data_IF_246627418497
#
_entry.id   IF_246627418497
#
_cell.length_a   1.000
_cell.length_b   1.000
_cell.length_c   1.000
_cell.angle_alpha   90.00
_cell.angle_beta   90.00
_cell.angle_gamma   90.00
#
_symmetry.space_group_name_H-M   'P 1'
#
loop_
_entity.id
_entity.type
_entity.pdbx_description
1 polymer ?
#
# COMPACT_ATOMS: atom_id res chain seq x y z
N UNK A 1 4.42 10.61 4.29
CA UNK A 1 4.60 9.40 4.50
C UNK A 1 6.06 8.82 3.97
N UNK A 2 6.97 8.69 4.11
CA UNK A 2 8.48 8.51 3.66
C UNK A 2 8.33 7.13 3.37
N UNK A 3 9.09 6.53 2.90
CA UNK A 3 9.67 5.00 2.52
C UNK A 3 11.25 5.74 2.89
N UNK A 4 12.14 4.34 3.68
CA UNK A 4 13.54 4.30 4.35
C UNK A 4 13.78 2.82 3.88
N UNK A 5 15.21 3.09 3.09
CA UNK A 5 15.82 1.23 2.87
C UNK A 5 16.28 1.41 4.21
N UNK A 6 15.82 -0.10 4.51
CA UNK A 6 16.44 -0.85 5.60
C UNK A 6 17.55 -1.88 5.03
N UNK A 7 18.90 -1.90 5.53
CA UNK A 7 20.00 -2.60 4.68
C UNK A 7 19.97 -4.32 5.20
N UNK A 8 19.45 -4.09 6.47
CA UNK A 8 19.82 -5.50 7.38
C UNK A 8 18.98 -5.92 8.67
N UNK A 9 18.66 -6.87 9.47
CA UNK A 9 18.29 -7.55 10.42
C UNK A 9 18.45 -6.22 11.71
N UNK A 10 20.05 -6.07 11.23
CA UNK A 10 20.44 -5.54 12.81
C UNK A 10 19.93 -3.82 12.77
N UNK A 11 20.37 -3.42 11.68
CA UNK A 11 19.82 -2.11 10.79
C UNK A 11 18.43 -1.92 11.50
N UNK A 12 17.40 -2.65 11.28
CA UNK A 12 15.39 -2.73 11.69
C UNK A 12 16.36 -2.77 13.45
N UNK A 13 16.88 -3.38 14.00
CA UNK A 13 16.66 -3.79 14.86
C UNK A 13 16.85 -2.44 16.07
N UNK A 14 17.50 -1.57 15.68
CA UNK A 14 18.23 -0.41 15.90
C UNK A 14 17.11 0.77 16.08
N UNK A 15 16.28 0.73 15.00
CA UNK A 15 14.73 1.09 14.95
C UNK A 15 14.23 1.79 16.08
N UNK A 16 13.83 2.67 17.16
CA UNK A 16 13.00 2.85 18.01
C UNK A 16 11.61 2.55 18.04
N UNK A 17 10.69 1.94 18.62
CA UNK A 17 9.94 1.56 18.95
C UNK A 17 8.74 2.82 19.03
N UNK A 18 7.64 2.83 18.02
CA UNK A 18 6.79 4.16 18.78
C UNK A 18 5.90 3.57 19.51
N UNK A 19 4.96 4.53 19.71
CA UNK A 19 3.51 4.24 20.18
C UNK A 19 2.92 2.90 20.39
N UNK A 20 2.94 2.11 19.66
CA UNK A 20 2.48 0.50 19.47
C UNK A 20 3.65 -0.50 19.07
N UNK A 21 5.04 -0.22 19.43
CA UNK A 21 5.72 -1.47 19.14
C UNK A 21 6.55 -1.39 18.25
N UNK A 22 5.52 -0.33 17.09
CA UNK A 22 6.32 -0.98 15.86
C UNK A 22 7.48 0.42 15.40
N UNK A 23 8.51 -0.70 14.85
CA UNK A 23 10.13 -0.03 14.65
C UNK A 23 10.18 1.29 13.43
N UNK A 24 10.38 1.94 13.90
CA UNK A 24 10.09 3.38 12.87
C UNK A 24 11.53 3.99 12.67
N UNK A 25 12.04 4.56 11.88
CA UNK A 25 13.16 5.40 11.66
C UNK A 25 12.83 6.99 12.62
N UNK A 26 13.69 7.18 13.63
CA UNK A 26 14.06 8.44 13.80
C UNK A 26 13.75 10.09 13.23
N UNK A 27 12.90 10.55 13.37
CA UNK A 27 12.72 11.92 13.10
C UNK A 27 11.87 12.96 13.68
N UNK A 28 12.21 13.43 14.63
CA UNK A 28 11.69 14.50 15.14
C UNK A 28 9.98 14.62 15.22
N UNK A 29 9.25 14.04 15.93
CA UNK A 29 8.05 14.24 16.15
C UNK A 29 7.36 13.83 15.01
N UNK A 30 6.24 12.81 15.55
CA UNK A 30 4.54 12.91 16.26
C UNK A 30 4.36 11.81 16.51
N UNK A 31 3.79 11.45 17.58
CA UNK A 31 2.90 10.30 17.75
C UNK A 31 1.91 9.95 17.08
N UNK A 32 2.23 9.84 15.97
CA UNK A 32 0.70 8.74 15.38
C UNK A 32 1.07 7.55 14.56
N UNK A 33 0.86 6.33 15.65
CA UNK A 33 0.81 5.02 14.68
C UNK A 33 0.58 4.94 13.45
N UNK A 34 1.22 4.64 12.41
CA UNK A 34 0.91 4.61 11.44
C UNK A 34 -0.01 2.86 11.10
N UNK A 35 -1.37 2.54 11.16
CA UNK A 35 -1.35 1.16 11.21
C UNK A 35 -1.95 0.95 9.62
N UNK A 36 -2.16 -0.09 9.32
CA UNK A 36 -1.87 -0.81 8.15
C UNK A 36 -3.55 -1.23 7.59
N UNK A 37 -4.15 -1.23 6.52
CA UNK A 37 -5.42 -1.73 6.46
C UNK A 37 -5.79 -2.42 6.80
N UNK A 38 -7.64 -2.29 7.22
CA UNK A 38 -8.14 -2.61 7.90
C UNK A 38 -9.44 -3.39 7.61
N UNK A 39 -9.72 -3.57 6.12
CA UNK A 39 -10.17 -4.59 5.35
C UNK A 39 -10.13 -4.17 3.82
N UNK A 40 -10.11 -5.01 2.84
CA UNK A 40 -10.06 -5.57 1.22
C UNK A 40 -11.48 -5.86 1.15
N UNK A 41 -12.48 -5.47 -0.09
CA UNK A 41 -13.17 -6.43 -0.88
C UNK A 41 -12.77 -6.91 -2.22
N UNK A 42 -13.53 -8.08 -2.44
CA UNK A 42 -13.42 -8.44 -3.88
C UNK A 42 -13.35 -7.77 -5.48
N UNK A 43 -13.57 -6.78 -5.00
CA UNK A 43 -13.84 -5.51 -5.63
C UNK A 43 -12.67 -4.23 -5.94
N UNK A 44 -11.68 -5.17 -4.91
CA UNK A 44 -10.30 -4.74 -5.14
C UNK A 44 -9.72 -3.18 -4.45
N UNK A 45 -10.89 -2.84 -3.45
CA UNK A 45 -10.84 -1.78 -2.57
C UNK A 45 -9.94 -2.28 -1.36
N UNK A 46 -10.10 -0.62 -0.98
CA UNK A 46 -8.89 -0.50 0.46
C UNK A 46 -9.85 0.41 1.48
N UNK A 47 -9.97 -0.55 2.82
CA UNK A 47 -10.22 0.28 3.86
C UNK A 47 -9.20 0.59 4.93
N UNK A 48 -8.61 1.72 4.72
CA UNK A 48 -7.54 2.66 5.88
C UNK A 48 -8.01 2.78 7.21
N UNK A 49 -7.40 3.21 7.78
CA UNK A 49 -7.86 3.40 9.02
C UNK A 49 -8.24 5.40 9.33
N UNK A 50 -8.98 5.93 7.48
CA UNK A 50 -9.28 6.74 7.76
C UNK A 50 -8.64 8.36 7.22
N UNK A 51 -7.27 8.10 7.66
CA UNK A 51 -6.03 9.08 6.88
C UNK A 51 -5.63 9.11 6.44
N UNK A 52 -6.11 8.41 4.94
CA UNK A 52 -5.58 8.49 3.85
C UNK A 52 -3.69 8.79 3.22
N UNK A 53 -3.20 7.75 4.64
CA UNK A 53 -1.80 7.92 4.38
C UNK A 53 -1.15 7.14 3.09
N UNK A 54 -1.65 6.21 2.46
CA UNK A 54 -1.01 5.69 1.25
C UNK A 54 -1.78 6.04 -0.01
N UNK A 55 -3.19 6.36 -0.47
CA UNK A 55 -3.66 7.35 -1.16
C UNK A 55 -2.93 8.51 -1.55
N UNK A 56 -2.74 9.39 -0.26
CA UNK A 56 -1.62 10.40 -0.82
C UNK A 56 -0.23 10.37 -0.98
N UNK A 57 0.26 9.37 -0.62
CA UNK A 57 1.68 8.38 -1.23
C UNK A 57 1.76 8.28 -2.47
N UNK A 58 0.61 7.42 -3.06
CA UNK A 58 0.32 6.76 -4.31
C UNK A 58 0.39 8.21 -5.13
N UNK A 59 -0.36 8.97 -4.85
CA UNK A 59 -0.68 9.79 -5.82
C UNK A 59 0.41 10.78 -6.22
N UNK A 60 1.04 11.26 -4.96
CA UNK A 60 2.39 11.93 -5.05
C UNK A 60 3.30 11.28 -5.44
N UNK A 61 3.68 9.77 -5.14
CA UNK A 61 4.44 9.20 -6.25
C UNK A 61 4.55 9.10 -7.31
N UNK A 62 3.13 8.97 -8.25
CA UNK A 62 2.94 8.75 -9.74
C UNK A 62 2.76 10.61 -10.20
N UNK A 63 2.77 11.39 -9.50
CA UNK A 63 2.52 12.99 -9.82
C UNK A 63 3.90 13.06 -10.31
N UNK A 64 4.92 12.70 -9.09
CA UNK A 64 6.00 12.92 -9.25
C UNK A 64 7.11 12.48 -10.93
N UNK A 65 6.49 11.39 -11.95
CA UNK A 65 6.31 10.95 -12.75
C UNK A 65 7.48 9.72 -13.09
N UNK A 66 7.05 8.75 -11.71
CA UNK A 66 7.40 7.59 -11.47
C UNK A 66 6.32 6.59 -11.72
N UNK A 67 6.19 5.60 -12.28
CA UNK A 67 5.96 4.37 -12.70
C UNK A 67 4.85 4.17 -11.65
N UNK A 68 3.49 3.92 -11.33
CA UNK A 68 3.05 3.41 -10.77
C UNK A 68 3.13 2.02 -9.91
N UNK A 69 3.52 1.89 -8.81
CA UNK A 69 4.27 0.99 -7.89
C UNK A 69 3.10 -0.24 -8.49
N UNK A 70 3.24 -1.82 -8.20
CA UNK A 70 2.68 -2.62 -7.72
C UNK A 70 1.99 -2.79 -6.31
N UNK A 71 0.59 -2.20 -6.22
CA UNK A 71 -0.24 -2.35 -5.07
C UNK A 71 -0.57 -3.97 -4.74
N UNK A 72 -0.02 -4.68 -3.57
CA UNK A 72 0.42 -6.12 -3.27
C UNK A 72 -0.78 -5.83 -1.95
N UNK A 73 -1.58 -6.24 -1.29
CA UNK A 73 -2.19 -6.49 0.04
C UNK A 73 -2.00 -7.77 0.28
N UNK A 74 -1.95 -7.87 1.81
CA UNK A 74 -1.40 -8.94 2.32
C UNK A 74 -3.13 -9.23 3.58
N UNK A 75 -3.90 -9.98 3.17
CA UNK A 75 -5.10 -9.81 4.06
C UNK A 75 -5.52 -11.06 4.83
N UNK A 76 -5.92 -11.25 5.62
CA UNK A 76 -6.49 -12.12 6.04
C UNK A 76 -7.89 -12.47 5.90
N UNK A 77 -8.65 -13.88 5.93
CA UNK A 77 -9.80 -14.01 5.31
C UNK A 77 -10.90 -13.26 5.53
N UNK A 78 -10.89 -12.98 6.92
CA UNK A 78 -11.40 -12.08 7.65
C UNK A 78 -11.83 -10.66 7.29
N UNK A 79 -10.60 -10.05 6.61
CA UNK A 79 -10.22 -8.73 5.98
C UNK A 79 -10.64 -9.16 4.82
N UNK A 80 -11.23 -10.13 3.92
CA UNK A 80 -11.89 -9.91 2.50
C UNK A 80 -13.45 -9.90 2.94
N UNK A 81 -14.03 -9.03 2.54
CA UNK A 81 -15.39 -9.05 1.88
C UNK A 81 -15.39 -9.17 1.03
N UNK A 82 -17.05 -9.04 0.27
CA UNK A 82 -17.97 -9.14 -0.54
C UNK A 82 -17.50 -8.25 -1.48
N UNK A 83 -17.65 -8.38 -2.81
CA UNK A 83 -17.67 -7.00 -4.11
C UNK A 83 -18.34 -5.75 -3.41
N UNK A 84 -18.23 -4.55 -3.34
CA UNK A 84 -18.66 -3.23 -2.91
C UNK A 84 -18.92 -3.23 -1.80
N UNK A 85 -18.54 -3.92 -1.13
CA UNK A 85 -18.75 -3.62 0.50
C UNK A 85 -17.51 -2.55 1.17
N UNK A 86 -16.94 -2.51 0.23
CA UNK A 86 -15.77 -1.33 0.81
C UNK A 86 -16.34 0.06 0.52
N UNK A 87 -16.88 1.27 0.86
CA UNK A 87 -16.77 2.53 0.27
C UNK A 87 -15.80 3.02 0.06
N UNK A 88 -15.32 3.59 -1.58
CA UNK A 88 -14.68 4.10 -1.90
C UNK A 88 -14.87 5.49 -2.37
N UNK A 89 -13.60 6.05 -2.06
CA UNK A 89 -13.83 8.10 -3.15
C UNK A 89 -13.02 7.96 -4.25
N UNK A 90 -13.49 9.21 -4.87
CA UNK A 90 -12.58 9.58 -5.96
C UNK A 90 -11.13 9.38 -6.23
N UNK A 91 -10.57 9.88 -4.50
CA UNK A 91 -8.84 9.62 -4.50
C UNK A 91 -8.93 8.66 -4.14
N UNK A 92 -9.05 7.62 -3.55
CA UNK A 92 -9.08 6.30 -3.31
C UNK A 92 -8.36 5.25 -4.39
N UNK A 93 -6.91 4.42 -4.26
CA UNK A 93 -6.41 3.87 -5.08
C UNK A 93 -6.86 2.41 -4.98
N UNK A 94 -7.68 1.46 -6.04
CA UNK A 94 -7.65 -0.01 -5.92
C UNK A 94 -6.16 -0.53 -5.90
N UNK A 95 -6.14 -1.93 -4.77
CA UNK A 95 -4.85 -2.72 -5.19
C UNK A 95 -4.91 -3.25 -6.33
N UNK A 96 -3.70 -4.01 -6.60
CA UNK A 96 -3.85 -4.89 -7.73
C UNK A 96 -3.45 -6.31 -7.70
N UNK A 97 -3.63 -6.51 -5.97
CA UNK A 97 -3.28 -7.89 -5.81
C UNK A 97 -3.76 -8.04 -4.64
N UNK A 98 -4.38 -8.88 -4.29
CA UNK A 98 -4.86 -9.02 -2.86
C UNK A 98 -4.49 -10.62 -2.70
N UNK A 99 -3.61 -10.87 -1.52
CA UNK A 99 -3.23 -12.15 -0.98
C UNK A 99 -3.91 -13.03 0.27
N UNK A 100 -4.56 -13.52 0.25
CA UNK A 100 -4.80 -14.05 1.31
C UNK A 100 -3.99 -15.43 1.96
N UNK A 101 -4.57 -16.36 3.30
CA UNK A 101 -3.95 -18.11 3.51
C UNK A 101 -4.85 -18.70 2.37
N UNK A 102 -5.76 -18.26 1.72
CA UNK A 102 -6.70 -19.11 0.91
C UNK A 102 -6.54 -19.28 -0.97
N UNK A 103 -6.26 -18.20 -1.05
CA UNK A 103 -6.25 -17.73 -2.11
C UNK A 103 -5.64 -16.49 -2.75
N UNK A 104 -5.50 -16.15 -3.90
CA UNK A 104 -4.33 -14.95 -4.59
C UNK A 104 -5.61 -14.08 -5.31
N UNK A 105 -6.18 -13.42 -5.55
CA UNK A 105 -6.92 -12.46 -6.62
C UNK A 105 -6.16 -11.60 -7.22
N UNK A 106 -5.84 -11.16 -8.59
CA UNK A 106 -5.41 -10.14 -9.31
C UNK A 106 -6.15 -9.26 -10.19
N UNK A 107 -6.35 -8.46 -10.32
CA UNK A 107 -7.03 -7.14 -10.58
C UNK A 107 -6.54 -6.71 -12.23
N UNK A 108 -7.39 -7.68 -13.10
CA UNK A 108 -6.94 -7.60 -14.38
C UNK A 108 -6.97 -6.39 -14.90
N UNK A 109 -7.51 -5.24 -14.31
CA UNK A 109 -8.39 -4.34 -15.09
C UNK A 109 -6.89 -2.70 -15.28
N UNK A 110 -5.94 -3.32 -14.89
CA UNK A 110 -5.02 -2.42 -14.68
C UNK A 110 -3.83 -2.67 -15.72
N UNK A 111 -3.85 -3.38 -16.52
CA UNK A 111 -2.87 -3.86 -17.35
C UNK A 111 -3.17 -2.83 -19.22
N UNK A 112 -3.81 -1.44 -18.92
CA UNK A 112 -4.43 -0.78 -19.86
C UNK A 112 -3.43 0.28 -20.38
N UNK A 113 -2.91 0.38 -18.97
CA UNK A 113 -1.85 2.06 -18.79
C UNK A 113 -0.75 2.12 -18.17
N UNK A 114 -0.36 0.60 -18.12
CA UNK A 114 1.29 0.68 -17.67
C UNK A 114 2.36 -0.14 -18.43
N UNK A 115 2.08 -0.06 -19.86
CA UNK A 115 3.44 -0.51 -20.79
C UNK A 115 3.54 0.45 -22.07
N UNK A 116 3.72 1.48 -22.03
CA UNK A 116 4.48 1.87 -23.32
C UNK A 116 5.74 1.32 -22.97
N UNK A 117 6.31 0.33 -24.01
CA UNK A 117 7.75 0.29 -24.20
C UNK A 117 8.66 1.35 -24.59
N UNK A 118 9.33 1.56 -23.22
CA UNK A 118 10.51 2.54 -23.82
C UNK A 118 11.73 2.01 -25.13
N UNK A 119 11.49 2.60 -25.88
CA UNK A 119 12.79 2.33 -27.14
C UNK A 119 14.13 2.12 -26.44
N UNK A 120 13.93 1.17 -27.20
CA UNK A 120 15.69 0.42 -26.84
C UNK A 120 16.41 1.75 -27.27
N UNK A 121 17.53 2.23 -26.60
CA UNK A 121 18.33 3.18 -27.07
C UNK A 121 19.46 2.03 -28.08
N UNK A 122 19.35 2.03 -29.21
CA UNK A 122 20.17 1.51 -29.81
C UNK A 122 21.98 2.78 -30.09
#
# INVERSE_FOLDING_TARGET
MDFYEIFNGEDLASLPSGTWGIKEPDSHWQEKARKTGVAFDRSFSRLGHGKGYYDRFISTYVASGRPKPLLVALALKEQLLEADSVPMGEHDWKVDIIVTPEEVLVNNDVGANAREPTPEVV
#
